data_IF_718126626169
#
_entry.id   IF_718126626169
#
_cell.length_a   1.000
_cell.length_b   1.000
_cell.length_c   1.000
_cell.angle_alpha   90.00
_cell.angle_beta   90.00
_cell.angle_gamma   90.00
#
_symmetry.space_group_name_H-M   'P 1'
#
loop_
_entity.id
_entity.type
_entity.pdbx_description
1 polymer ?
#
# COMPACT_ATOMS: atom_id res chain seq x y z
N UNK A 1 0.35 55.64 35.49
CA UNK A 1 0.26 54.23 35.70
C UNK A 1 -0.48 53.76 34.76
N UNK A 2 -1.83 54.12 34.44
CA UNK A 2 -2.77 53.05 33.53
C UNK A 2 -1.75 53.02 32.11
N UNK A 3 -1.18 53.76 31.38
CA UNK A 3 -0.54 53.76 30.08
C UNK A 3 0.12 52.59 29.67
N UNK A 4 0.96 52.21 30.29
CA UNK A 4 1.83 50.61 31.02
C UNK A 4 1.09 49.24 30.65
N UNK A 5 0.24 49.44 31.37
CA UNK A 5 -0.82 48.43 31.44
C UNK A 5 -1.43 48.13 30.17
N UNK A 6 -1.93 49.10 29.34
CA UNK A 6 -2.45 48.56 27.92
C UNK A 6 -1.61 48.29 26.88
N UNK A 7 -0.58 48.61 27.10
CA UNK A 7 0.88 48.67 25.68
C UNK A 7 1.18 46.97 26.06
N UNK A 8 1.32 46.96 27.72
CA UNK A 8 1.36 44.99 28.05
C UNK A 8 0.49 43.90 27.12
N UNK A 9 -0.77 44.58 27.26
CA UNK A 9 -2.02 43.60 26.81
C UNK A 9 -2.10 43.52 25.98
N UNK A 10 -1.51 45.05 24.51
CA UNK A 10 -1.57 44.73 23.36
C UNK A 10 -0.21 43.98 23.15
N UNK A 11 0.51 43.68 23.55
CA UNK A 11 2.15 42.61 23.33
C UNK A 11 1.37 41.55 23.78
N UNK A 12 0.91 41.47 24.67
CA UNK A 12 0.51 39.91 24.95
C UNK A 12 -0.09 39.71 23.70
N UNK A 13 -1.22 40.09 23.62
CA UNK A 13 -2.24 39.75 22.59
C UNK A 13 -1.85 39.67 21.06
N UNK A 14 -0.51 40.20 20.91
CA UNK A 14 0.33 40.44 19.52
C UNK A 14 1.10 39.29 19.56
N UNK A 15 1.75 38.79 20.53
CA UNK A 15 2.50 37.47 20.78
C UNK A 15 1.41 35.84 21.01
N UNK A 16 0.58 36.39 21.63
CA UNK A 16 -0.75 34.90 21.27
C UNK A 16 -1.23 35.09 19.54
N UNK A 17 -1.61 35.97 19.31
CA UNK A 17 -1.87 35.98 17.56
C UNK A 17 -0.67 35.29 16.46
N UNK A 18 0.24 35.68 17.03
CA UNK A 18 1.64 35.12 16.19
C UNK A 18 1.79 33.18 16.54
N UNK A 19 1.28 33.07 17.95
CA UNK A 19 1.36 31.39 18.18
C UNK A 19 0.28 30.85 17.94
N UNK A 20 -0.91 32.00 17.33
CA UNK A 20 -1.92 30.95 16.65
C UNK A 20 -1.57 30.45 15.92
N UNK A 21 -0.92 31.35 14.97
CA UNK A 21 -0.36 30.88 13.68
C UNK A 21 0.23 30.08 13.00
N UNK A 22 1.11 29.95 14.28
CA UNK A 22 2.15 28.73 14.12
C UNK A 22 1.74 27.12 14.54
N UNK A 23 0.84 26.89 15.30
CA UNK A 23 -0.21 25.79 15.78
C UNK A 23 -0.78 25.51 14.54
N UNK A 24 -0.74 25.47 13.00
CA UNK A 24 -0.83 25.08 12.01
C UNK A 24 -0.75 23.69 11.94
N UNK A 25 -0.45 22.97 12.70
CA UNK A 25 -0.02 21.53 12.17
C UNK A 25 -1.14 20.18 12.86
N UNK A 26 -1.59 19.07 12.18
CA UNK A 26 -0.90 18.35 11.12
C UNK A 26 -1.60 18.39 10.00
N UNK A 27 -1.58 18.98 8.73
CA UNK A 27 -2.09 18.78 7.34
C UNK A 27 -1.51 17.47 6.72
N UNK A 28 -0.65 16.98 6.93
CA UNK A 28 -0.38 15.41 6.65
C UNK A 28 -0.53 14.36 7.26
N UNK A 29 -1.22 14.23 8.08
CA UNK A 29 -1.94 12.98 8.45
C UNK A 29 -2.52 11.97 7.47
N UNK A 30 -2.40 11.08 7.44
CA UNK A 30 -3.51 9.70 7.07
C UNK A 30 -3.63 9.23 7.26
N UNK A 31 -5.23 8.72 7.45
CA UNK A 31 -5.16 7.23 8.41
C UNK A 31 -5.40 6.32 8.09
N UNK A 32 -5.17 5.43 8.62
CA UNK A 32 -4.95 4.02 8.65
C UNK A 32 -6.37 3.43 7.23
N UNK A 33 -7.67 4.14 8.12
CA UNK A 33 -8.38 3.92 7.09
C UNK A 33 -8.78 4.31 5.91
N UNK A 34 -7.91 5.31 5.61
CA UNK A 34 -7.44 5.94 4.25
C UNK A 34 -6.94 5.14 3.37
N UNK A 35 -6.08 4.56 3.94
CA UNK A 35 -4.87 3.69 3.20
C UNK A 35 -5.70 2.35 2.78
N UNK A 36 -5.16 1.42 1.79
CA UNK A 36 -5.28 0.44 1.17
C UNK A 36 -3.44 -0.36 1.28
N UNK A 37 -3.23 -0.80 2.39
CA UNK A 37 -2.06 -1.50 2.59
C UNK A 37 -1.85 -2.24 1.48
N UNK A 38 -0.98 -2.24 0.90
CA UNK A 38 -0.28 -3.05 -0.59
C UNK A 38 0.65 -4.15 0.14
N UNK A 39 -0.20 -5.22 -0.30
CA UNK A 39 1.34 -6.46 0.65
C UNK A 39 1.72 -7.52 -0.40
N UNK A 40 0.87 -7.31 -1.16
CA UNK A 40 1.45 -8.22 -2.79
C UNK A 40 0.78 -7.51 -4.01
N UNK A 41 1.29 -7.75 -5.32
CA UNK A 41 0.88 -7.32 -6.49
C UNK A 41 1.59 -8.15 -7.84
N UNK A 42 0.45 -8.49 -8.50
CA UNK A 42 0.99 -9.56 -9.36
C UNK A 42 0.81 -8.71 -10.77
N UNK A 43 1.52 -9.14 -11.62
CA UNK A 43 1.45 -8.91 -13.31
C UNK A 43 1.00 -9.98 -14.08
N UNK A 44 0.44 -10.14 -15.03
CA UNK A 44 0.43 -10.57 -16.06
C UNK A 44 -0.28 -10.41 -17.89
N UNK A 45 0.69 -11.07 -18.36
CA UNK A 45 0.10 -11.01 -19.42
C UNK A 45 -1.61 -10.83 -19.85
N UNK A 46 -2.10 -10.35 -20.45
CA UNK A 46 -3.51 -10.20 -20.96
C UNK A 46 -3.71 -10.39 -22.19
N UNK A 47 -4.88 -11.09 -22.96
CA UNK A 47 -5.31 -10.66 -24.52
C UNK A 47 -5.23 -9.37 -25.34
N UNK A 48 -5.60 -8.24 -24.35
CA UNK A 48 -5.28 -6.85 -24.79
C UNK A 48 -4.36 -6.06 -23.43
N UNK A 49 -3.20 -6.45 -23.53
CA UNK A 49 -2.15 -6.28 -22.64
C UNK A 49 -1.98 -6.26 -21.10
N UNK A 50 -2.36 -5.62 -20.32
CA UNK A 50 -1.81 -6.46 -18.88
C UNK A 50 -3.21 -6.24 -17.79
N UNK A 51 -3.33 -7.68 -17.15
CA UNK A 51 -3.82 -7.49 -16.13
C UNK A 51 -3.18 -7.38 -14.52
N UNK A 52 -3.12 -6.69 -13.43
CA UNK A 52 -2.74 -6.44 -12.87
C UNK A 52 -4.03 -6.81 -11.53
N UNK A 53 -3.13 -7.69 -10.80
CA UNK A 53 -4.25 -7.62 -9.34
C UNK A 53 -3.04 -7.11 -8.05
N UNK A 54 -3.61 -6.62 -7.28
CA UNK A 54 -3.44 -5.69 -6.12
C UNK A 54 -4.08 -6.58 -4.74
N UNK A 55 -3.14 -6.64 -3.80
CA UNK A 55 -3.51 -7.36 -2.79
C UNK A 55 -3.45 -6.85 -1.75
N UNK A 56 -4.41 -6.18 -0.68
CA UNK A 56 -4.68 -5.25 0.14
C UNK A 56 -5.41 -5.76 1.42
N UNK A 57 -4.21 -5.89 2.57
CA UNK A 57 -4.49 -5.77 3.92
C UNK A 57 -6.25 -5.47 4.18
N UNK A 58 -6.79 -6.25 4.72
CA UNK A 58 -7.78 -5.50 5.80
C UNK A 58 -7.89 -5.93 7.11
N UNK A 59 -7.60 -4.78 7.95
CA UNK A 59 -7.45 -4.76 9.47
C UNK A 59 -8.39 -4.83 10.20
N UNK A 60 -9.77 -5.15 9.70
CA UNK A 60 -11.00 -5.37 10.66
C UNK A 60 -11.20 -6.84 11.05
N UNK A 61 -10.20 -7.91 10.35
CA UNK A 61 -10.28 -9.44 10.74
C UNK A 61 -9.14 -9.59 11.69
N UNK A 62 -7.80 -8.50 12.06
CA UNK A 62 -6.54 -8.74 12.59
C UNK A 62 -7.15 -8.71 14.22
N UNK A 63 -8.48 -7.68 14.69
CA UNK A 63 -8.11 -7.60 16.10
C UNK A 63 -9.55 -8.52 16.52
N UNK A 64 -10.02 -9.59 16.05
CA UNK A 64 -11.47 -9.93 16.26
C UNK A 64 -11.33 -11.73 16.25
N UNK A 65 -10.51 -12.33 16.76
CA UNK A 65 -10.28 -13.74 17.62
C UNK A 65 -8.96 -13.88 17.39
N UNK A 66 -8.93 -14.13 19.31
CA UNK A 66 -7.23 -14.54 19.21
C UNK A 66 -6.97 -16.03 19.35
N UNK A 67 -7.99 -16.85 18.44
CA UNK A 67 -8.04 -18.11 18.05
C UNK A 67 -7.69 -18.20 16.48
N UNK A 68 -7.73 -17.22 15.33
CA UNK A 68 -7.34 -17.59 14.16
C UNK A 68 -6.70 -16.10 13.81
N UNK A 69 -5.43 -16.38 13.64
CA UNK A 69 -4.35 -15.00 13.10
C UNK A 69 -4.61 -15.54 11.72
N UNK A 70 -5.90 -14.98 11.26
CA UNK A 70 -6.04 -15.20 9.58
C UNK A 70 -5.29 -13.67 8.66
N UNK A 71 -4.75 -13.33 7.76
CA UNK A 71 -4.46 -12.03 6.97
C UNK A 71 -5.48 -12.26 6.24
N UNK A 72 -6.89 -11.45 6.58
CA UNK A 72 -7.67 -11.22 5.08
C UNK A 72 -6.98 -10.23 4.45
N UNK A 73 -6.96 -10.38 3.30
CA UNK A 73 -6.37 -9.74 2.47
C UNK A 73 -7.33 -10.06 0.99
N UNK A 74 -8.30 -8.49 0.75
CA UNK A 74 -8.87 -8.56 -0.65
C UNK A 74 -7.89 -8.19 -1.75
N UNK A 75 -8.35 -8.95 -2.91
CA UNK A 75 -7.90 -8.76 -4.10
C UNK A 75 -8.54 -7.64 -5.05
N UNK A 76 -7.82 -7.15 -5.65
CA UNK A 76 -8.87 -6.09 -6.46
C UNK A 76 -7.54 -6.03 -7.89
N UNK A 77 -8.72 -6.09 -9.35
CA UNK A 77 -7.99 -6.58 -10.32
C UNK A 77 -8.25 -5.89 -11.49
N UNK A 78 -7.52 -5.13 -12.13
CA UNK A 78 -7.80 -4.58 -13.69
C UNK A 78 -7.03 -4.65 -14.94
N UNK A 79 -7.21 -4.55 -15.86
CA UNK A 79 -6.98 -5.26 -17.09
C UNK A 79 -6.56 -3.64 -18.05
N UNK A 80 -5.77 -3.31 -18.50
CA UNK A 80 -5.53 -2.31 -19.33
C UNK A 80 -3.96 -2.72 -20.48
N UNK A 81 -4.41 -1.57 -21.51
CA UNK A 81 -3.15 -2.08 -22.51
C UNK A 81 -1.73 -1.85 -22.32
N UNK A 82 -1.41 -0.58 -20.88
CA UNK A 82 -0.50 -0.97 -19.89
C UNK A 82 -0.69 -0.95 -18.44
N UNK A 83 0.79 -0.84 -17.60
CA UNK A 83 1.01 -1.25 -16.45
C UNK A 83 0.20 -0.07 -15.75
N UNK A 84 0.57 1.09 -16.31
CA UNK A 84 -0.35 2.14 -15.83
C UNK A 84 -1.74 2.48 -16.27
N UNK A 85 -1.93 2.30 -16.34
CA UNK A 85 -3.66 2.11 -17.83
C UNK A 85 -4.43 1.14 -16.60
N UNK A 86 -3.83 -0.02 -16.21
CA UNK A 86 -4.43 -1.20 -15.46
C UNK A 86 -3.71 -0.42 -14.10
N UNK A 87 -3.51 0.19 -12.72
CA UNK A 87 -3.26 0.64 -11.86
C UNK A 87 -4.13 1.78 -11.62
N UNK A 88 -4.30 2.72 -12.42
CA UNK A 88 -4.89 3.80 -12.38
C UNK A 88 -6.82 2.98 -12.76
N UNK A 89 -6.86 2.35 -13.32
CA UNK A 89 -8.12 1.49 -12.93
C UNK A 89 -8.32 1.10 -11.43
N UNK A 90 -7.60 0.22 -11.34
CA UNK A 90 -7.62 -0.60 -9.72
C UNK A 90 -7.84 0.86 -8.48
N UNK A 91 -6.84 1.96 -9.34
CA UNK A 91 -7.42 3.34 -8.06
C UNK A 91 -8.61 3.86 -8.29
N UNK A 92 -9.26 3.43 -9.15
CA UNK A 92 -10.72 4.32 -9.31
C UNK A 92 -12.08 3.22 -8.44
N UNK A 93 -11.55 1.96 -8.48
CA UNK A 93 -12.30 0.87 -8.26
C UNK A 93 -12.04 0.68 -6.57
N UNK A 94 -10.89 1.48 -5.74
CA UNK A 94 -10.36 1.14 -4.64
C UNK A 94 -11.34 2.58 -3.66
N UNK A 95 -11.76 2.31 -2.61
CA UNK A 95 -12.44 2.97 -1.69
C UNK A 95 -10.97 3.70 -0.88
N UNK A 96 -10.08 3.38 -0.84
CA UNK A 96 -8.71 3.84 0.00
C UNK A 96 -7.53 3.64 -0.81
N UNK A 97 -6.78 4.74 -0.80
CA UNK A 97 -5.51 5.19 -1.95
C UNK A 97 -4.52 3.55 -1.36
N UNK A 98 -3.92 3.39 -2.17
CA UNK A 98 -3.32 2.14 -2.58
C UNK A 98 -1.80 2.93 -1.52
N UNK A 99 -0.64 2.09 -0.99
CA UNK A 99 -0.18 2.17 0.09
C UNK A 99 0.72 1.01 -0.38
N UNK A 100 1.82 1.22 -0.66
CA UNK A 100 2.90 0.68 -1.27
C UNK A 100 4.39 0.18 0.04
N UNK A 101 4.11 0.85 0.71
CA UNK A 101 5.32 1.02 1.98
C UNK A 101 5.19 -0.44 2.84
N UNK A 102 4.65 -1.26 2.44
CA UNK A 102 4.58 -2.44 3.03
C UNK A 102 4.30 -3.51 2.20
N UNK A 103 4.69 -3.23 0.84
CA UNK A 103 4.90 -4.48 -0.17
C UNK A 103 5.74 -5.64 0.13
N UNK A 104 5.24 -6.82 0.10
CA UNK A 104 5.89 -7.58 0.71
C UNK A 104 6.63 -8.86 -0.82
N UNK A 105 5.69 -8.66 -1.95
CA UNK A 105 5.83 -9.50 -3.12
C UNK A 105 5.27 -9.31 -4.43
N UNK A 106 6.51 -8.69 -5.32
CA UNK A 106 5.58 -8.73 -6.91
C UNK A 106 5.79 -9.32 -7.68
N UNK A 107 4.68 -10.21 -8.01
CA UNK A 107 4.71 -11.57 -8.97
C UNK A 107 4.43 -11.02 -10.53
N UNK A 108 5.21 -11.50 -11.20
CA UNK A 108 5.38 -11.50 -12.43
C UNK A 108 5.51 -12.78 -13.76
N UNK A 109 4.61 -12.33 -13.99
CA UNK A 109 4.78 -13.36 -15.18
C UNK A 109 5.40 -13.75 -16.20
N UNK A 110 6.20 -14.69 -16.54
CA UNK A 110 7.53 -15.11 -17.20
C UNK A 110 7.26 -14.12 -18.49
N UNK A 111 6.18 -14.39 -19.16
CA UNK A 111 5.88 -13.63 -20.47
C UNK A 111 6.08 -12.29 -20.20
N UNK A 112 5.60 -11.70 -19.18
CA UNK A 112 5.94 -10.24 -18.29
C UNK A 112 7.27 -9.86 -18.58
N UNK A 113 7.73 -10.97 -17.68
CA UNK A 113 8.94 -10.69 -16.94
C UNK A 113 10.11 -10.45 -18.63
N UNK A 114 9.88 -11.41 -19.31
CA UNK A 114 11.16 -11.03 -20.88
C UNK A 114 10.63 -9.98 -21.50
N UNK A 115 9.31 -9.34 -21.49
CA UNK A 115 9.36 -8.23 -22.01
C UNK A 115 9.60 -6.72 -21.96
N UNK A 116 9.18 -6.71 -20.24
CA UNK A 116 9.20 -5.51 -19.57
C UNK A 116 9.43 -5.26 -17.90
N UNK A 117 10.16 -6.24 -17.70
CA UNK A 117 10.91 -6.40 -16.27
C UNK A 117 11.85 -4.95 -15.69
N UNK A 118 12.48 -4.46 -17.13
CA UNK A 118 12.99 -2.81 -16.47
C UNK A 118 11.82 -2.16 -16.18
N UNK A 119 11.04 -1.79 -17.52
CA UNK A 119 9.80 -1.20 -17.22
C UNK A 119 8.97 -0.92 -15.54
N UNK A 120 8.76 -2.21 -15.61
CA UNK A 120 7.99 -2.63 -14.12
C UNK A 120 8.76 -1.85 -12.70
N UNK A 121 10.05 -2.83 -12.57
CA UNK A 121 11.09 -2.25 -11.80
C UNK A 121 11.02 -0.26 -11.74
N UNK A 122 11.69 -0.04 -13.02
CA UNK A 122 11.71 1.11 -12.96
C UNK A 122 10.28 2.24 -12.33
N UNK A 123 9.18 1.74 -12.49
CA UNK A 123 8.21 2.57 -12.03
C UNK A 123 8.14 1.91 -10.46
N UNK A 124 8.52 1.09 -10.02
CA UNK A 124 8.31 0.81 -8.40
C UNK A 124 9.69 1.77 -7.81
N UNK A 125 10.61 1.74 -8.47
CA UNK A 125 11.33 2.23 -7.98
C UNK A 125 11.39 3.95 -7.91
N UNK A 126 10.50 4.39 -8.92
CA UNK A 126 9.87 5.91 -8.61
C UNK A 126 9.36 5.94 -7.35
N UNK A 127 8.59 5.10 -6.99
CA UNK A 127 7.68 5.46 -5.82
C UNK A 127 8.32 5.61 -4.48
N UNK A 128 8.73 6.65 -4.04
CA UNK A 128 8.91 7.82 -3.29
C UNK A 128 8.53 6.58 -1.75
N UNK A 129 7.38 6.01 -1.64
CA UNK A 129 6.36 5.40 -0.66
C UNK A 129 7.03 3.96 -0.46
N UNK A 130 7.78 3.37 -1.52
CA UNK A 130 8.03 2.10 -1.42
C UNK A 130 9.52 1.66 -0.64
N UNK A 131 9.45 0.61 -0.19
CA UNK A 131 10.69 0.02 0.49
C UNK A 131 11.12 -0.80 -0.38
N UNK A 132 12.50 -1.26 -0.25
CA UNK A 132 13.11 -1.77 -1.08
C UNK A 132 13.18 -3.02 -0.61
N UNK A 133 12.47 -3.32 0.52
CA UNK A 133 12.37 -5.09 1.32
C UNK A 133 11.64 -6.05 0.42
N UNK A 134 11.60 -5.76 -0.63
CA UNK A 134 9.99 -6.93 -1.12
C UNK A 134 10.98 -7.73 -2.01
N UNK A 135 10.22 -8.75 -2.30
CA UNK A 135 10.69 -10.28 -2.79
C UNK A 135 10.22 -9.98 -4.50
N UNK A 136 10.73 -10.45 -5.60
CA UNK A 136 10.19 -10.12 -6.74
C UNK A 136 10.51 -11.88 -7.71
N UNK A 137 8.96 -12.31 -7.44
CA UNK A 137 9.29 -13.57 -7.85
C UNK A 137 8.48 -13.99 -9.66
N UNK A 138 9.04 -14.79 -10.24
CA UNK A 138 8.79 -14.82 -11.77
C UNK A 138 8.09 -16.02 -11.59
N UNK A 139 6.54 -16.32 -12.25
CA UNK A 139 6.15 -17.63 -12.71
C UNK A 139 5.74 -18.18 -13.86
N UNK A 140 6.46 -19.62 -13.77
CA UNK A 140 6.82 -20.08 -15.00
C UNK A 140 5.88 -21.16 -15.23
N UNK A 141 5.37 -20.73 -16.13
CA UNK A 141 4.00 -21.60 -17.14
C UNK A 141 2.47 -21.48 -15.75
N UNK A 142 2.76 -20.37 -15.42
CA UNK A 142 1.62 -19.69 -14.82
C UNK A 142 1.63 -19.02 -14.33
N UNK A 143 -0.07 -18.46 -14.29
CA UNK A 143 -0.20 -16.81 -13.90
C UNK A 143 0.43 -16.20 -12.67
N UNK A 144 0.74 -15.14 -12.78
CA UNK A 144 0.91 -14.69 -11.20
C UNK A 144 0.23 -14.29 -10.08
N UNK A 145 -1.27 -13.96 -10.68
CA UNK A 145 -2.32 -13.67 -9.99
C UNK A 145 -2.69 -15.29 -9.44
N UNK A 146 -2.40 -16.33 -9.73
CA UNK A 146 -2.60 -17.94 -9.21
C UNK A 146 -1.59 -17.64 -7.90
N UNK A 147 -0.40 -17.51 -7.88
CA UNK A 147 0.17 -17.58 -7.22
C UNK A 147 0.08 -16.48 -5.96
N UNK A 148 -0.29 -15.44 -6.50
CA UNK A 148 -0.78 -14.20 -5.33
C UNK A 148 -1.93 -15.08 -4.61
N UNK A 149 -2.54 -15.81 -5.03
CA UNK A 149 -3.69 -16.43 -4.52
C UNK A 149 -3.55 -17.23 -3.27
N UNK A 150 -2.41 -18.35 -3.48
CA UNK A 150 -1.62 -19.03 -2.88
C UNK A 150 -0.80 -18.88 -1.65
N UNK A 151 -0.09 -17.81 -2.46
CA UNK A 151 0.88 -17.03 -1.15
C UNK A 151 -0.26 -16.37 -0.25
N UNK A 152 -0.95 -15.52 0.01
CA UNK A 152 -2.59 -15.24 0.43
C UNK A 152 -2.62 -16.48 1.20
N UNK A 153 -2.95 -17.71 0.90
CA UNK A 153 -3.33 -18.61 1.64
C UNK A 153 -2.50 -19.99 2.55
N UNK A 154 -1.36 -19.34 2.44
CA UNK A 154 -0.32 -19.84 3.23
C UNK A 154 0.09 -18.82 4.41
N UNK A 155 0.04 -17.72 4.14
CA UNK A 155 -0.12 -16.50 4.86
C UNK A 155 -1.43 -16.79 6.27
N UNK A 156 -2.15 -17.23 5.43
CA UNK A 156 -3.37 -17.50 6.54
C UNK A 156 -3.69 -18.99 7.09
N UNK A 157 -2.44 -19.94 6.63
CA UNK A 157 -2.24 -20.78 7.91
C UNK A 157 -2.06 -20.41 9.04
N UNK A 158 -2.95 -21.83 10.18
CA UNK A 158 -2.44 -21.27 11.41
C UNK A 158 -0.98 -21.03 11.77
N UNK A 159 -0.72 -20.57 12.91
CA UNK A 159 0.82 -20.30 13.44
C UNK A 159 1.25 -21.26 13.83
N UNK A 160 1.40 -22.61 13.66
CA UNK A 160 1.82 -23.66 14.00
C UNK A 160 2.56 -24.21 12.62
N UNK A 161 1.30 -24.84 11.71
CA UNK A 161 1.84 -25.08 10.30
C UNK A 161 3.00 -23.95 10.04
N UNK A 162 2.78 -22.81 9.91
CA UNK A 162 3.56 -21.69 9.27
C UNK A 162 5.12 -21.94 10.00
N UNK A 163 5.67 -22.30 11.24
CA UNK A 163 6.66 -22.71 11.54
C UNK A 163 7.60 -23.44 11.34
N UNK A 164 7.10 -24.49 10.67
CA UNK A 164 7.48 -25.66 9.96
C UNK A 164 7.81 -25.43 8.36
N UNK A 165 7.47 -24.48 7.84
CA UNK A 165 7.99 -23.95 6.44
C UNK A 165 8.83 -23.19 6.67
N UNK A 166 9.14 -22.05 7.73
CA UNK A 166 10.04 -21.56 7.82
C UNK A 166 11.83 -21.76 8.29
N UNK A 167 11.64 -23.26 8.09
CA UNK A 167 12.92 -23.77 8.38
C UNK A 167 13.96 -24.23 6.73
#
# INVERSE_FOLDING_TARGET
MYENETIKKVLIISIVSVALLLLTGCWGRRELNELAITTAIAVDKADYGYNISVQVAVPSEVAGDTTSSRVAATTYQAQGKTIFEAMRKITTEMPRKIYVAHLQTLIISEEVARERISQIVDIMFRHRELRTDFYILVTQDTKADRTLHILTALQNLPKPIQSLLNR
#
